data_IF_553254896679
#
_entry.id   IF_553254896679
#
_cell.length_a   1.000
_cell.length_b   1.000
_cell.length_c   1.000
_cell.angle_alpha   90.00
_cell.angle_beta   90.00
_cell.angle_gamma   90.00
#
_symmetry.space_group_name_H-M   'P 1'
#
loop_
_entity.id
_entity.type
_entity.pdbx_description
1 polymer ?
#
# COMPACT_ATOMS: atom_id res chain seq x y z
N UNK A 1 8.74 25.47 15.65
CA UNK A 1 8.02 24.81 15.35
C UNK A 1 6.68 24.34 15.42
N UNK A 2 6.00 25.31 16.97
CA UNK A 2 5.01 25.74 17.44
C UNK A 2 4.25 26.20 16.88
N UNK A 3 4.55 27.52 16.00
CA UNK A 3 3.89 27.70 15.09
C UNK A 3 3.10 27.44 13.64
N UNK A 4 3.88 26.42 13.48
CA UNK A 4 3.30 25.49 12.45
C UNK A 4 2.23 24.51 12.52
N UNK A 5 2.47 24.34 13.67
CA UNK A 5 2.11 23.16 14.65
C UNK A 5 0.26 23.58 14.87
N UNK A 6 0.24 24.84 15.60
CA UNK A 6 -0.47 25.96 15.65
C UNK A 6 -1.36 25.88 14.31
N UNK A 7 -0.48 26.57 13.27
CA UNK A 7 -1.26 26.71 12.28
C UNK A 7 -2.33 25.57 11.42
N UNK A 8 -1.36 24.21 11.18
CA UNK A 8 -1.99 23.35 11.05
C UNK A 8 -2.90 22.70 11.72
N UNK A 9 -2.91 22.94 12.82
CA UNK A 9 -4.18 22.71 13.84
C UNK A 9 -5.28 23.25 13.46
N UNK A 10 -5.01 24.59 13.25
CA UNK A 10 -6.19 25.80 12.70
C UNK A 10 -7.09 25.42 11.69
N UNK A 11 -5.97 25.11 10.73
CA UNK A 11 -6.69 24.75 9.31
C UNK A 11 -7.75 23.08 9.73
N UNK A 12 -7.37 22.20 10.26
CA UNK A 12 -7.56 21.33 10.58
C UNK A 12 -9.25 20.94 11.30
N UNK A 13 -9.49 22.61 12.33
CA UNK A 13 -10.48 22.80 12.89
C UNK A 13 -11.54 23.07 11.75
N UNK A 14 -10.67 24.01 11.12
CA UNK A 14 -12.03 25.00 10.06
C UNK A 14 -12.26 24.03 9.18
N UNK A 15 -11.41 22.84 8.63
CA UNK A 15 -12.18 21.55 7.77
C UNK A 15 -13.55 21.07 8.34
N UNK A 16 -12.84 21.02 10.06
CA UNK A 16 -13.97 20.08 10.36
C UNK A 16 -15.16 20.77 11.00
N UNK A 17 -15.33 21.95 11.03
CA UNK A 17 -16.35 23.20 11.27
C UNK A 17 -17.16 22.79 9.78
N UNK A 18 -16.59 23.25 8.88
CA UNK A 18 -17.12 23.16 7.80
C UNK A 18 -18.04 21.61 7.21
N UNK A 19 -17.25 20.60 7.49
CA UNK A 19 -17.72 19.51 7.54
C UNK A 19 -19.11 19.32 8.74
N UNK A 20 -19.09 19.62 9.84
CA UNK A 20 -20.27 19.73 10.46
C UNK A 20 -21.24 20.39 10.28
N UNK A 21 -20.73 21.50 9.70
CA UNK A 21 -22.27 22.55 9.11
C UNK A 21 -22.80 22.07 7.70
N UNK A 22 -22.39 21.06 7.09
CA UNK A 22 -22.86 20.18 6.27
C UNK A 22 -23.47 19.34 6.91
N UNK A 23 -23.50 18.44 7.60
CA UNK A 23 -24.03 17.40 8.49
C UNK A 23 -25.31 18.14 8.72
N UNK A 24 -25.07 19.46 9.91
CA UNK A 24 -26.06 20.07 10.74
C UNK A 24 -26.99 20.43 9.93
N UNK A 25 -26.78 20.92 8.37
CA UNK A 25 -27.85 21.28 7.30
C UNK A 25 -28.55 20.13 6.12
N UNK A 26 -27.98 18.41 7.14
CA UNK A 26 -28.55 17.63 6.14
C UNK A 26 -28.23 17.63 5.05
N UNK A 27 -27.20 18.36 4.14
CA UNK A 27 -26.83 18.47 3.14
C UNK A 27 -26.16 17.22 2.49
N UNK A 28 -26.53 16.09 1.89
CA UNK A 28 -26.28 14.72 1.68
C UNK A 28 -25.35 15.68 0.10
N UNK A 29 -25.70 15.74 -0.52
CA UNK A 29 -24.68 16.29 -1.60
C UNK A 29 -23.67 16.69 -1.46
N UNK A 30 -23.66 17.79 -0.56
CA UNK A 30 -22.29 18.92 -0.05
C UNK A 30 -21.20 17.74 0.80
N UNK A 31 -21.78 16.89 1.53
CA UNK A 31 -20.87 15.95 2.17
C UNK A 31 -20.63 14.42 1.11
N UNK A 32 -21.23 14.40 0.41
CA UNK A 32 -21.04 13.50 -0.77
C UNK A 32 -19.48 13.96 -1.63
N UNK A 33 -19.74 15.56 -1.96
CA UNK A 33 -18.93 16.07 -2.64
C UNK A 33 -17.59 16.26 -2.20
N UNK A 34 -17.51 16.14 -0.42
CA UNK A 34 -16.24 16.65 0.28
C UNK A 34 -15.48 15.71 0.12
N UNK A 35 -16.09 14.20 0.33
CA UNK A 35 -15.55 13.07 0.30
C UNK A 35 -14.91 12.79 -1.04
N UNK A 36 -16.01 13.23 -1.69
CA UNK A 36 -15.32 12.65 -3.45
C UNK A 36 -13.75 14.05 -3.95
N UNK A 37 -14.27 14.86 -3.43
CA UNK A 37 -12.83 15.55 -3.84
C UNK A 37 -12.16 15.14 -3.03
N UNK A 38 -11.90 14.16 -1.61
CA UNK A 38 -10.71 14.21 -1.21
C UNK A 38 -10.42 12.46 -1.81
N UNK A 39 -10.97 12.04 -2.23
CA UNK A 39 -10.57 10.52 -2.73
C UNK A 39 -9.45 11.21 -3.81
N UNK A 40 -10.08 12.03 -4.70
CA UNK A 40 -9.98 12.17 -5.79
C UNK A 40 -8.73 13.30 -5.54
N UNK A 41 -8.44 13.91 -4.86
CA UNK A 41 -6.92 14.16 -4.01
C UNK A 41 -6.17 12.89 -3.73
N UNK A 42 -6.39 12.42 -2.58
CA UNK A 42 -5.93 11.15 -2.52
C UNK A 42 -5.42 10.38 -3.46
N UNK A 43 -5.94 9.90 -4.57
CA UNK A 43 -6.01 9.16 -5.97
C UNK A 43 -5.10 9.78 -6.91
N UNK A 44 -5.00 11.38 -6.92
CA UNK A 44 -4.10 12.17 -7.53
C UNK A 44 -2.30 12.14 -7.50
N UNK A 45 -2.67 11.78 -5.90
CA UNK A 45 -0.95 11.63 -5.60
C UNK A 45 -0.37 10.31 -6.22
N UNK A 46 0.44 10.92 -6.76
CA UNK A 46 1.61 9.99 -7.98
C UNK A 46 1.68 8.39 -6.21
N UNK A 47 1.16 7.58 -6.80
CA UNK A 47 1.80 5.87 -5.87
C UNK A 47 3.68 6.07 -6.07
N UNK A 48 3.70 6.34 -4.74
CA UNK A 48 5.63 6.28 -4.41
C UNK A 48 6.32 7.82 -5.15
N UNK A 49 5.84 8.82 -5.73
CA UNK A 49 6.81 9.69 -5.98
C UNK A 49 6.67 11.07 -5.39
N UNK A 50 6.07 11.22 -3.92
CA UNK A 50 6.05 12.56 -3.72
C UNK A 50 6.75 12.37 -1.89
N UNK A 51 7.87 11.97 -1.70
CA UNK A 51 8.46 11.90 -0.73
C UNK A 51 9.90 10.86 -1.29
N UNK A 52 10.43 11.55 0.33
CA UNK A 52 12.06 10.63 0.48
C UNK A 52 12.25 9.17 0.17
N UNK A 53 10.96 8.66 0.09
CA UNK A 53 10.69 6.83 -0.30
C UNK A 53 10.89 6.76 -1.29
N UNK A 54 12.22 6.08 -1.46
CA UNK A 54 12.90 5.72 -2.79
C UNK A 54 11.67 4.63 -3.35
N UNK A 55 11.41 4.41 -4.90
CA UNK A 55 10.85 3.26 -4.99
C UNK A 55 11.22 2.10 -4.53
N UNK A 56 10.05 1.42 -4.10
CA UNK A 56 10.39 -0.39 -3.41
C UNK A 56 10.25 -1.02 -4.68
N UNK A 57 11.80 -1.82 -4.82
CA UNK A 57 11.25 -2.57 -5.30
C UNK A 57 10.89 -3.86 -4.69
N UNK A 58 9.65 -4.12 -4.99
CA UNK A 58 8.39 -5.24 -4.89
C UNK A 58 7.71 -6.08 -5.76
N UNK A 59 7.67 -7.13 -5.19
CA UNK A 59 6.43 -7.75 -5.85
C UNK A 59 5.02 -8.23 -5.40
N UNK A 60 4.15 -8.74 -5.94
CA UNK A 60 3.06 -9.61 -5.50
C UNK A 60 2.73 -10.66 -6.37
N UNK A 61 2.97 -11.57 -4.54
CA UNK A 61 2.23 -13.40 -4.88
C UNK A 61 0.78 -13.53 -4.47
N UNK A 62 0.16 -14.04 -5.62
CA UNK A 62 -0.78 -15.07 -4.86
C UNK A 62 -0.27 -16.09 -3.84
N UNK A 63 -1.16 -15.99 -3.12
CA UNK A 63 -0.53 -17.84 -1.71
C UNK A 63 -1.83 -18.20 -1.59
N UNK A 64 -1.80 -19.39 -1.56
CA UNK A 64 -3.25 -19.90 -1.25
C UNK A 64 -2.96 -19.78 0.31
N UNK A 65 -4.08 -19.72 1.30
CA UNK A 65 -4.29 -19.82 2.90
C UNK A 65 -3.85 -21.04 3.40
N UNK A 66 -2.44 -21.45 3.36
CA UNK A 66 -1.92 -23.02 3.80
C UNK A 66 -1.17 -22.46 5.14
N UNK A 67 -0.91 -23.17 5.94
CA UNK A 67 0.07 -23.16 7.07
C UNK A 67 1.77 -23.60 5.97
N UNK A 68 2.35 -22.77 6.11
CA UNK A 68 3.71 -22.85 5.83
C UNK A 68 4.23 -22.10 4.24
N UNK A 69 3.29 -21.64 3.31
CA UNK A 69 3.50 -21.51 2.48
C UNK A 69 4.71 -20.03 2.65
N UNK A 70 4.12 -18.89 3.18
CA UNK A 70 5.65 -18.21 4.07
C UNK A 70 6.77 -18.20 3.94
N UNK A 71 6.98 -19.64 4.68
CA UNK A 71 8.12 -20.49 4.87
C UNK A 71 8.90 -20.86 3.66
N UNK A 72 7.56 -21.93 2.68
CA UNK A 72 8.18 -22.11 1.93
C UNK A 72 8.82 -21.04 0.71
N UNK A 73 8.05 -20.06 0.42
CA UNK A 73 8.83 -18.85 -0.68
C UNK A 73 9.62 -18.43 0.32
N UNK A 74 9.95 -18.16 1.44
CA UNK A 74 11.07 -17.70 2.05
C UNK A 74 12.45 -17.99 1.82
N UNK A 75 12.26 -19.68 1.98
CA UNK A 75 13.48 -20.95 2.17
C UNK A 75 13.71 -20.63 0.06
N UNK A 76 12.89 -20.25 -0.62
CA UNK A 76 13.17 -20.71 -1.64
C UNK A 76 14.32 -19.41 -2.22
N UNK A 77 14.03 -17.59 -1.95
CA UNK A 77 14.28 -16.61 -1.83
C UNK A 77 16.01 -17.09 -1.37
N UNK A 78 15.79 -17.48 0.04
CA UNK A 78 17.08 -17.28 0.74
C UNK A 78 18.18 -18.57 0.02
N UNK A 79 17.39 -19.70 -0.28
CA UNK A 79 18.46 -20.95 -0.93
C UNK A 79 19.35 -19.91 -2.46
N UNK A 80 18.70 -18.96 -3.01
CA UNK A 80 19.27 -18.53 -4.41
C UNK A 80 19.55 -17.13 -3.68
N UNK A 81 19.79 -17.10 -2.29
CA UNK A 81 20.75 -15.47 -1.76
C UNK A 81 19.77 -14.25 -2.10
N UNK A 82 19.04 -14.44 -2.24
CA UNK A 82 17.62 -13.45 -2.34
C UNK A 82 17.83 -12.43 -0.71
N UNK A 83 18.04 -11.60 -0.59
CA UNK A 83 17.39 -10.95 0.66
C UNK A 83 16.02 -10.13 0.66
N UNK A 84 15.58 -10.63 1.63
CA UNK A 84 13.94 -9.99 1.73
C UNK A 84 14.00 -8.70 2.31
N UNK A 85 14.12 -7.24 2.05
CA UNK A 85 13.79 -6.44 2.87
C UNK A 85 12.38 -5.84 4.01
N UNK A 86 11.98 -6.35 3.27
CA UNK A 86 10.25 -6.49 4.14
C UNK A 86 9.45 -7.78 3.32
N UNK A 87 8.09 -8.21 4.45
CA UNK A 87 7.60 -9.22 3.52
C UNK A 87 6.02 -8.85 4.75
N UNK A 88 5.22 -9.09 3.70
CA UNK A 88 3.53 -8.85 4.33
C UNK A 88 2.31 -9.21 3.73
N UNK A 89 1.56 -9.80 4.22
CA UNK A 89 0.40 -10.14 3.78
C UNK A 89 -0.61 -8.60 3.47
N UNK A 90 -1.17 -8.68 2.16
CA UNK A 90 -1.46 -7.60 1.76
C UNK A 90 -3.25 -8.19 1.29
N UNK A 91 -4.22 -7.99 2.64
CA UNK A 91 -5.65 -8.38 2.42
C UNK A 91 -6.42 -7.53 1.28
N UNK A 92 -6.52 -8.33 0.34
CA UNK A 92 -8.16 -7.73 -0.74
C UNK A 92 -8.97 -8.15 -0.22
N UNK A 93 -10.11 -7.41 0.48
CA UNK A 93 -11.22 -7.36 0.78
C UNK A 93 -12.09 -8.17 0.19
N UNK A 94 -12.51 -8.50 -0.96
CA UNK A 94 -13.13 -8.82 -2.17
C UNK A 94 -12.91 -10.13 -2.40
N UNK A 95 -11.86 -11.17 -2.32
CA UNK A 95 -11.41 -12.50 -2.26
C UNK A 95 -10.70 -12.81 -0.97
N UNK A 96 -11.12 -13.72 -1.10
CA UNK A 96 -10.31 -14.48 0.28
C UNK A 96 -9.15 -14.96 0.31
N UNK A 97 -8.43 -14.87 -1.04
CA UNK A 97 -7.13 -15.16 -1.57
C UNK A 97 -6.63 -14.36 -0.58
N UNK A 98 -5.12 -14.62 0.08
CA UNK A 98 -4.33 -13.77 0.79
C UNK A 98 -3.01 -13.46 -0.65
N UNK A 99 -2.35 -11.91 -0.49
CA UNK A 99 -1.56 -11.49 -1.15
C UNK A 99 -0.39 -11.35 -1.00
N UNK A 100 0.53 -12.21 -0.93
CA UNK A 100 2.38 -12.11 -0.40
C UNK A 100 2.70 -10.84 -1.19
N UNK A 101 2.89 -9.15 -0.60
CA UNK A 101 4.12 -8.41 -0.85
C UNK A 101 5.21 -8.82 -0.27
N UNK A 102 6.63 -8.84 -1.48
CA UNK A 102 7.82 -9.08 -1.17
C UNK A 102 8.88 -7.21 -1.48
N UNK A 103 9.57 -7.10 -0.26
CA UNK A 103 10.11 -6.04 -0.96
C UNK A 103 11.39 -6.42 -0.83
N UNK A 104 12.40 -5.37 -2.27
CA UNK A 104 13.78 -6.23 -2.30
C UNK A 104 14.48 -4.90 -2.27
N UNK A 105 15.84 -5.24 -1.84
CA UNK A 105 16.87 -3.74 -2.09
C UNK A 105 17.12 -3.37 -3.27
N UNK A 106 17.27 -3.67 -4.14
CA UNK A 106 17.25 -3.68 -5.80
C UNK A 106 16.26 -4.21 -6.85
N UNK A 107 16.38 -3.55 -7.86
CA UNK A 107 15.86 -4.13 -9.35
C UNK A 107 16.01 -5.72 -9.61
N UNK A 108 17.75 -5.79 -9.47
CA UNK A 108 18.14 -6.97 -10.11
C UNK A 108 17.70 -8.39 -9.20
N UNK A 109 17.39 -8.14 -7.72
CA UNK A 109 16.63 -8.89 -6.85
C UNK A 109 15.61 -8.98 -7.48
N UNK A 110 14.96 -8.21 -7.20
CA UNK A 110 13.31 -8.11 -7.84
C UNK A 110 13.18 -9.02 -8.79
N UNK A 111 14.19 -8.96 -10.32
CA UNK A 111 13.54 -9.49 -11.42
C UNK A 111 14.09 -11.43 -11.42
N UNK A 112 15.18 -11.33 -10.37
CA UNK A 112 15.88 -12.77 -10.16
C UNK A 112 14.89 -13.11 -9.46
N UNK A 113 13.66 -12.60 -8.13
CA UNK A 113 12.64 -13.16 -7.62
C UNK A 113 11.39 -13.65 -8.25
N UNK A 114 11.58 -12.74 -9.13
CA UNK A 114 10.05 -13.01 -10.23
C UNK A 114 10.15 -14.46 -11.02
N UNK A 115 11.09 -14.40 -11.79
CA UNK A 115 11.84 -15.17 -12.05
C UNK A 115 11.73 -17.15 -11.84
N UNK A 116 12.23 -16.80 -10.92
CA UNK A 116 12.48 -17.97 -9.78
C UNK A 116 10.89 -18.51 -8.97
N UNK A 117 10.31 -17.59 -8.38
CA UNK A 117 8.83 -18.19 -8.06
C UNK A 117 7.81 -18.67 -9.24
N UNK A 118 8.44 -17.96 -10.61
CA UNK A 118 7.23 -18.46 -11.16
C UNK A 118 7.99 -19.97 -11.70
N UNK A 119 9.10 -20.13 -11.57
CA UNK A 119 9.65 -22.02 -11.75
C UNK A 119 8.84 -22.82 -10.62
N UNK A 120 8.66 -21.69 -10.07
CA UNK A 120 8.19 -22.30 -8.53
C UNK A 120 6.63 -22.88 -8.62
N UNK A 121 5.91 -22.41 -9.75
CA UNK A 121 4.55 -22.40 -10.37
C UNK A 121 3.46 -21.20 -9.74
N UNK A 122 3.96 -20.03 -8.71
CA UNK A 122 3.92 -18.90 -7.85
C UNK A 122 3.06 -18.15 -9.06
N UNK A 123 2.00 -17.50 -8.89
CA UNK A 123 1.74 -16.07 -10.17
C UNK A 123 2.34 -15.39 -9.54
N UNK A 124 3.01 -14.25 -9.95
CA UNK A 124 3.70 -12.98 -9.68
C UNK A 124 3.60 -11.97 -10.78
N UNK A 125 3.34 -10.74 -9.66
CA UNK A 125 3.04 -9.49 -10.47
C UNK A 125 3.88 -8.11 -9.94
N UNK A 126 3.99 -7.33 -10.60
CA UNK A 126 4.73 -6.28 -10.48
C UNK A 126 3.44 -5.36 -10.44
N UNK A 127 3.89 -3.91 -9.45
CA UNK A 127 2.05 -3.04 -9.46
C UNK A 127 3.00 -1.92 -9.88
#
# INVERSE_FOLDING_TARGET
>A
NQSNISQILGDYIETLNEAKKLVDAGDSQGIYDMFDHSRNYRNSMPNGSAGPIKRAFEIYCDIPDEAGVIATIATILASNALSIKNIGIVHNREFEEGVLRIEFYDSISCEKAVSLLQKHRYIVYER
#
